data_IF_662875228948
#
_entry.id   IF_662875228948
#
_cell.length_a   1.000
_cell.length_b   1.000
_cell.length_c   1.000
_cell.angle_alpha   90.00
_cell.angle_beta   90.00
_cell.angle_gamma   90.00
#
_symmetry.space_group_name_H-M   'P 1'
#
loop_
_entity.id
_entity.type
_entity.pdbx_description
1 polymer ?
#
# COMPACT_ATOMS: atom_id res chain seq x y z
N UNK A 1 -11.20 -10.72 -37.51
CA UNK A 1 -9.37 -11.00 -37.89
C UNK A 1 -8.58 -9.64 -37.56
N UNK A 2 -7.58 -9.38 -36.77
CA UNK A 2 -7.22 -8.41 -36.31
C UNK A 2 -5.49 -8.35 -36.41
N UNK A 3 -4.73 -8.48 -37.65
CA UNK A 3 -3.66 -8.32 -37.81
C UNK A 3 -2.57 -7.81 -36.92
N UNK A 4 -1.55 -8.47 -36.17
CA UNK A 4 -0.73 -8.34 -35.81
C UNK A 4 0.83 -8.72 -35.88
N UNK A 5 1.43 -7.65 -35.87
CA UNK A 5 2.64 -7.86 -36.76
C UNK A 5 3.90 -8.25 -35.55
N UNK A 6 4.29 -9.75 -35.98
CA UNK A 6 5.37 -10.09 -35.55
C UNK A 6 6.73 -9.26 -35.80
N UNK A 7 7.58 -8.63 -34.73
CA UNK A 7 8.47 -8.44 -34.93
C UNK A 7 9.37 -9.10 -33.72
N UNK A 8 10.20 -9.91 -34.63
CA UNK A 8 11.17 -11.02 -33.73
C UNK A 8 12.79 -10.90 -35.07
N UNK A 9 13.69 -10.00 -34.18
CA UNK A 9 14.71 -9.76 -34.81
C UNK A 9 15.81 -9.89 -33.51
N UNK A 10 16.39 -11.00 -33.18
CA UNK A 10 18.21 -11.06 -33.52
C UNK A 10 18.78 -10.46 -32.55
N UNK A 11 19.49 -11.03 -30.86
CA UNK A 11 20.57 -11.63 -30.68
C UNK A 11 21.62 -9.82 -30.69
N UNK A 12 22.16 -9.29 -30.05
CA UNK A 12 23.63 -8.69 -29.59
C UNK A 12 23.72 -9.02 -28.33
N UNK A 13 24.45 -9.89 -27.30
CA UNK A 13 25.56 -9.84 -26.10
C UNK A 13 26.52 -9.62 -27.17
N UNK A 14 27.85 -9.37 -26.73
CA UNK A 14 28.24 -9.13 -25.10
C UNK A 14 29.07 -7.48 -25.12
N UNK A 15 29.26 -7.60 -23.31
CA UNK A 15 30.23 -6.70 -23.22
C UNK A 15 31.00 -6.71 -21.46
N UNK A 16 31.83 -7.32 -20.97
CA UNK A 16 32.53 -7.79 -20.01
C UNK A 16 33.48 -6.73 -19.39
N UNK A 17 33.24 -6.12 -18.42
CA UNK A 17 34.54 -5.07 -17.69
C UNK A 17 33.83 -4.54 -16.71
N UNK A 18 34.49 -4.58 -15.39
CA UNK A 18 36.34 -5.37 -15.17
C UNK A 18 36.03 -4.60 -13.82
N UNK A 19 36.88 -5.47 -12.70
CA UNK A 19 37.05 -5.20 -11.11
C UNK A 19 37.91 -3.70 -10.92
N UNK A 20 37.42 -3.01 -9.86
CA UNK A 20 38.38 -2.23 -8.68
C UNK A 20 37.11 -1.72 -7.65
N UNK A 21 37.48 -1.95 -6.52
CA UNK A 21 38.59 -2.20 -5.68
C UNK A 21 39.26 -1.18 -5.12
N UNK A 22 38.42 -0.37 -3.85
CA UNK A 22 38.72 0.10 -2.70
C UNK A 22 38.41 -0.17 -1.10
N UNK A 23 39.67 -0.89 -0.88
CA UNK A 23 39.03 -1.10 0.84
C UNK A 23 40.07 -0.10 1.21
N UNK A 24 39.22 0.61 2.30
CA UNK A 24 40.39 2.15 3.10
C UNK A 24 39.76 1.29 4.61
N UNK A 25 41.00 0.90 5.19
CA UNK A 25 41.32 0.87 6.63
C UNK A 25 41.41 2.38 7.06
N UNK A 26 40.23 2.42 8.62
CA UNK A 26 40.99 3.59 9.47
C UNK A 26 41.79 2.51 10.63
N UNK A 27 43.01 2.31 10.97
CA UNK A 27 43.75 1.98 12.13
C UNK A 27 44.11 3.03 13.36
N UNK A 28 43.38 2.30 14.06
CA UNK A 28 43.77 2.66 15.67
C UNK A 28 43.58 3.88 16.29
N UNK A 29 43.16 3.92 17.90
CA UNK A 29 43.14 3.99 18.87
C UNK A 29 43.66 5.37 19.13
N UNK A 30 42.58 6.05 20.85
CA UNK A 30 42.67 6.78 21.32
C UNK A 30 41.92 6.92 22.37
N UNK A 31 42.14 5.48 23.16
CA UNK A 31 41.59 5.88 24.75
C UNK A 31 40.24 5.58 25.45
N UNK A 32 40.26 4.52 26.00
CA UNK A 32 39.44 4.23 27.09
C UNK A 32 39.98 5.12 28.64
N UNK A 33 39.31 5.98 28.73
CA UNK A 33 38.77 6.19 30.31
C UNK A 33 37.78 6.41 31.13
N UNK A 34 37.19 5.67 31.40
CA UNK A 34 35.69 5.41 32.37
C UNK A 34 35.21 6.53 33.06
N UNK A 35 33.82 7.18 33.10
CA UNK A 35 33.45 7.01 34.54
C UNK A 35 33.01 8.55 34.71
N UNK A 36 31.69 8.67 35.25
CA UNK A 36 30.67 9.25 35.95
C UNK A 36 30.16 10.70 35.84
N UNK A 37 29.16 10.80 35.75
CA UNK A 37 27.70 11.73 36.48
C UNK A 37 28.59 12.82 36.79
N UNK A 38 28.02 13.77 36.70
CA UNK A 38 27.36 15.12 37.31
C UNK A 38 26.41 16.19 36.38
N UNK A 39 25.67 16.02 36.73
CA UNK A 39 24.56 16.98 37.52
C UNK A 39 24.78 18.56 36.98
N UNK A 40 24.04 19.04 35.86
CA UNK A 40 22.99 20.37 35.73
C UNK A 40 23.54 21.28 36.21
N UNK A 41 23.24 22.76 35.80
CA UNK A 41 23.10 23.71 35.84
C UNK A 41 22.50 24.66 34.41
N UNK A 42 21.31 25.28 35.48
CA UNK A 42 20.65 25.78 33.48
C UNK A 42 20.96 27.17 33.74
N UNK A 43 21.75 27.07 32.54
CA UNK A 43 21.85 29.10 32.18
C UNK A 43 20.56 29.03 31.07
N UNK A 44 19.91 29.86 31.10
CA UNK A 44 19.06 30.50 30.37
C UNK A 44 19.93 31.59 29.21
N UNK A 45 20.36 30.60 28.49
CA UNK A 45 20.56 31.75 27.07
C UNK A 45 19.22 31.34 26.39
N UNK A 46 18.22 32.52 26.24
CA UNK A 46 17.63 32.06 24.73
C UNK A 46 18.43 33.21 23.58
N UNK A 47 18.60 32.02 23.08
CA UNK A 47 18.58 31.75 21.59
C UNK A 47 17.82 31.29 21.05
N UNK A 48 16.85 33.10 20.82
CA UNK A 48 16.29 32.80 19.69
C UNK A 48 16.36 32.40 18.22
N UNK A 49 17.15 30.63 18.47
CA UNK A 49 17.46 29.99 17.28
C UNK A 49 16.55 29.90 16.17
N UNK A 50 15.71 30.58 15.56
CA UNK A 50 14.64 30.87 14.67
C UNK A 50 15.38 29.86 13.89
N UNK A 51 14.86 28.57 13.90
CA UNK A 51 14.74 27.44 12.80
C UNK A 51 14.84 27.99 11.38
N UNK A 52 15.95 28.57 10.91
CA UNK A 52 16.03 28.63 9.48
C UNK A 52 15.74 27.57 8.56
N UNK A 53 14.59 27.59 8.50
CA UNK A 53 13.76 26.39 7.44
C UNK A 53 14.66 27.01 5.94
N UNK A 54 15.22 26.28 5.27
CA UNK A 54 15.56 26.46 3.69
C UNK A 54 14.63 27.42 2.90
N UNK A 55 14.59 28.61 2.56
CA UNK A 55 14.14 29.19 1.67
C UNK A 55 12.93 28.49 0.64
N UNK A 56 13.95 26.95 0.09
CA UNK A 56 13.24 26.35 -0.69
C UNK A 56 13.08 24.93 0.04
N UNK A 57 11.89 24.49 1.04
CA UNK A 57 11.64 23.58 1.29
C UNK A 57 11.63 22.45 -0.13
N UNK A 58 12.41 21.72 0.21
CA UNK A 58 12.26 20.52 -1.11
C UNK A 58 11.08 19.79 -0.98
N UNK A 59 10.55 19.82 -1.92
CA UNK A 59 9.11 18.92 -2.27
C UNK A 59 8.75 17.88 -1.85
N UNK A 60 8.44 17.46 -0.92
CA UNK A 60 8.42 15.68 -0.25
C UNK A 60 7.27 15.19 -1.26
N UNK A 61 8.30 14.70 -2.48
CA UNK A 61 6.97 14.12 -3.55
C UNK A 61 6.45 12.98 -3.19
N UNK A 62 7.53 12.73 -2.06
CA UNK A 62 6.33 11.26 -1.21
C UNK A 62 4.98 11.96 -0.25
N UNK A 63 4.82 12.86 0.40
CA UNK A 63 3.87 13.54 0.82
C UNK A 63 2.92 14.24 -0.16
N UNK A 64 3.51 14.87 -1.45
CA UNK A 64 2.49 14.99 -2.45
C UNK A 64 1.80 14.38 -3.25
N UNK A 65 2.44 12.49 -2.97
CA UNK A 65 1.38 11.73 -3.51
C UNK A 65 0.61 11.18 -2.78
N UNK A 66 0.61 11.09 -1.56
CA UNK A 66 -0.24 11.05 0.33
C UNK A 66 -1.37 11.93 0.00
N UNK A 67 -1.09 12.80 -0.37
CA UNK A 67 -2.49 14.15 -0.59
C UNK A 67 -2.90 14.14 -2.11
N UNK A 68 -2.52 13.36 -3.26
CA UNK A 68 -3.03 13.45 -4.30
C UNK A 68 -4.06 12.26 -4.01
N UNK A 69 -3.29 11.10 -3.58
CA UNK A 69 -4.46 10.01 -2.95
C UNK A 69 -5.26 10.18 -1.99
N UNK A 70 -5.09 10.97 -0.98
CA UNK A 70 -6.48 11.21 -0.39
C UNK A 70 -6.89 12.48 -1.28
N UNK A 71 -7.19 12.95 -2.16
CA UNK A 71 -7.85 13.88 -2.88
C UNK A 71 -8.89 12.80 -4.32
N UNK A 72 -8.16 11.19 -4.20
CA UNK A 72 -8.71 10.77 -5.35
C UNK A 72 -7.83 10.77 -6.51
N UNK A 73 -6.83 11.42 -6.88
CA UNK A 73 -6.46 11.64 -8.11
C UNK A 73 -5.16 10.39 -7.98
N UNK A 74 -4.99 9.60 -8.67
CA UNK A 74 -4.36 8.35 -8.69
C UNK A 74 -3.30 8.81 -9.46
N UNK A 75 -3.40 9.31 -10.39
CA UNK A 75 -2.57 9.19 -11.68
C UNK A 75 -1.24 10.66 -11.61
N UNK A 76 -1.83 11.87 -10.74
CA UNK A 76 -1.16 12.54 -10.03
C UNK A 76 -0.21 11.93 -8.58
N UNK A 77 -0.78 10.98 -7.94
CA UNK A 77 -0.16 10.02 -6.47
C UNK A 77 1.14 9.41 -7.66
N UNK A 78 0.90 8.62 -8.94
CA UNK A 78 1.59 8.00 -9.21
C UNK A 78 2.76 8.83 -9.97
N UNK A 79 2.61 9.85 -10.49
CA UNK A 79 3.72 10.54 -11.00
C UNK A 79 4.58 10.91 -9.62
N UNK A 80 4.16 11.65 -8.51
CA UNK A 80 4.85 11.87 -7.36
C UNK A 80 5.50 10.42 -7.00
N UNK A 81 5.27 9.45 -6.66
CA UNK A 81 5.61 7.99 -6.50
C UNK A 81 6.66 7.85 -7.75
N UNK A 82 6.52 8.24 -8.75
CA UNK A 82 7.89 7.60 -9.71
C UNK A 82 8.96 9.00 -9.32
N UNK A 83 8.62 9.88 -9.87
CA UNK A 83 9.61 10.84 -8.66
C UNK A 83 9.96 10.83 -7.53
N UNK A 84 9.73 10.56 -6.15
CA UNK A 84 10.03 10.13 -5.39
C UNK A 84 11.12 8.76 -5.11
N UNK A 85 10.49 7.57 -5.85
CA UNK A 85 11.23 6.93 -6.52
C UNK A 85 13.03 6.93 -7.39
N UNK A 86 13.03 8.20 -8.07
CA UNK A 86 13.86 8.54 -9.14
C UNK A 86 15.04 9.35 -8.31
N UNK A 87 14.57 10.30 -7.36
CA UNK A 87 14.97 11.07 -6.52
C UNK A 87 15.76 10.52 -5.14
N UNK A 88 15.52 9.10 -5.16
CA UNK A 88 16.14 8.93 -3.30
C UNK A 88 16.58 6.79 -3.75
N UNK A 89 16.75 6.74 -2.63
CA UNK A 89 17.07 5.22 -2.51
C UNK A 89 16.85 4.05 -2.23
N UNK A 90 17.12 3.27 -1.94
CA UNK A 90 16.52 1.78 -2.09
C UNK A 90 15.28 1.69 -1.28
N UNK A 91 14.83 2.36 -0.03
CA UNK A 91 14.01 3.06 0.97
C UNK A 91 12.81 3.72 0.22
N UNK A 92 13.12 4.58 -0.95
CA UNK A 92 12.10 5.39 -1.48
C UNK A 92 11.91 4.67 -2.60
N UNK A 93 12.48 4.02 -3.81
CA UNK A 93 11.81 2.93 -4.26
C UNK A 93 11.11 2.20 -3.23
N UNK A 94 11.10 1.27 -2.66
CA UNK A 94 10.43 0.58 -2.03
C UNK A 94 9.30 1.17 -1.15
N UNK A 95 9.01 2.64 -0.94
CA UNK A 95 8.05 3.55 -0.42
C UNK A 95 7.00 3.47 -1.64
N UNK A 96 7.37 4.01 -2.53
CA UNK A 96 6.81 4.43 -4.21
C UNK A 96 6.25 3.03 -4.68
N UNK A 97 6.77 2.20 -4.54
CA UNK A 97 6.10 0.64 -5.06
C UNK A 97 4.93 0.72 -3.91
N UNK A 98 5.16 1.12 -2.58
CA UNK A 98 3.58 0.12 -1.62
C UNK A 98 2.75 1.38 -2.26
N UNK A 99 2.90 2.54 -2.33
CA UNK A 99 2.27 3.87 -2.82
C UNK A 99 1.10 3.43 -3.95
N UNK A 100 1.93 2.74 -5.02
CA UNK A 100 1.34 2.47 -6.56
C UNK A 100 0.34 1.24 -6.27
N UNK A 101 0.78 0.21 -5.17
CA UNK A 101 0.07 -0.39 -5.22
C UNK A 101 -1.34 -0.39 -3.88
N UNK A 102 -1.41 0.55 -3.17
CA UNK A 102 -2.30 1.07 -2.87
C UNK A 102 -3.02 1.98 -3.66
N UNK A 103 -2.47 2.74 -4.18
CA UNK A 103 -3.32 3.76 -5.80
C UNK A 103 -4.01 2.67 -6.35
N UNK A 104 -3.35 1.55 -6.83
CA UNK A 104 -4.21 0.42 -7.78
C UNK A 104 -5.26 0.36 -6.46
N UNK A 105 -4.80 -0.12 -5.39
CA UNK A 105 -6.10 -0.69 -4.86
C UNK A 105 -7.65 0.16 -4.90
N UNK A 106 -7.01 1.27 -4.32
CA UNK A 106 -8.05 2.76 -4.21
C UNK A 106 -8.75 2.80 -5.17
N UNK A 107 -8.11 2.73 -6.56
CA UNK A 107 -9.17 2.86 -8.14
C UNK A 107 -9.45 1.60 -8.23
N UNK A 108 -9.10 0.59 -7.83
CA UNK A 108 -9.99 -0.31 -8.38
C UNK A 108 -11.76 -0.80 -7.17
N UNK A 109 -11.37 -0.36 -5.92
CA UNK A 109 -12.39 -0.39 -5.42
C UNK A 109 -12.59 1.27 -5.00
N UNK A 110 -13.11 2.18 -5.74
CA UNK A 110 -13.79 3.52 -5.06
C UNK A 110 -14.74 3.00 -4.40
N UNK A 111 -14.51 4.54 -3.08
CA UNK A 111 -15.43 4.30 -1.78
C UNK A 111 -16.55 4.75 -2.24
N UNK A 112 -17.92 4.23 -2.94
CA UNK A 112 -19.08 4.62 -2.61
C UNK A 112 -19.52 6.25 -2.05
N UNK A 113 -19.68 6.72 -2.96
CA UNK A 113 -20.07 8.42 -2.43
C UNK A 113 -18.90 9.15 -1.36
N UNK A 114 -18.18 9.99 -2.09
CA UNK A 114 -17.43 10.64 -1.36
C UNK A 114 -15.68 10.86 -0.95
N UNK A 115 -14.97 11.22 -1.54
CA UNK A 115 -13.69 11.63 -1.00
C UNK A 115 -14.06 12.35 0.79
N UNK A 116 -13.56 11.28 1.27
CA UNK A 116 -13.78 11.93 2.79
C UNK A 116 -13.16 13.47 2.86
N UNK A 117 -14.30 14.00 3.24
CA UNK A 117 -14.19 15.14 2.92
C UNK A 117 -13.58 15.71 3.82
N UNK A 118 -12.67 16.50 3.43
CA UNK A 118 -11.05 17.13 4.49
C UNK A 118 -11.70 16.77 5.87
N UNK A 119 -11.41 15.50 6.22
CA UNK A 119 -11.17 15.62 7.94
C UNK A 119 -10.36 16.36 8.62
N UNK A 120 -10.49 17.56 8.98
CA UNK A 120 -9.63 18.42 9.51
C UNK A 120 -8.37 17.54 10.39
N UNK A 121 -7.58 17.27 9.48
CA UNK A 121 -6.66 15.82 9.73
C UNK A 121 -5.32 16.27 8.60
N UNK A 122 -4.44 15.48 8.90
CA UNK A 122 -3.22 15.46 8.09
C UNK A 122 -3.68 14.31 6.89
N UNK A 123 -3.48 14.63 5.35
CA UNK A 123 -3.47 14.07 4.35
C UNK A 123 -2.62 12.08 4.93
N UNK A 124 -1.84 11.72 5.77
CA UNK A 124 -2.00 10.67 6.36
C UNK A 124 -3.34 10.41 6.88
N UNK A 125 -3.85 11.00 7.79
CA UNK A 125 -5.12 10.10 8.72
C UNK A 125 -6.04 10.00 7.63
N UNK A 126 -6.02 11.00 6.88
CA UNK A 126 -7.52 10.89 5.85
C UNK A 126 -7.04 9.61 4.81
N UNK A 127 -6.18 9.27 4.25
CA UNK A 127 -5.54 7.82 3.94
C UNK A 127 -5.98 6.61 4.85
N UNK A 128 -5.68 6.77 5.82
CA UNK A 128 -5.47 5.45 7.14
C UNK A 128 -7.06 5.53 7.05
N UNK A 129 -7.87 6.72 6.83
CA UNK A 129 -9.51 6.51 7.20
C UNK A 129 -9.69 5.59 5.55
N UNK A 130 -9.65 5.81 4.88
CA UNK A 130 -9.88 5.55 3.48
C UNK A 130 -9.79 3.88 3.15
N UNK A 131 -8.44 3.97 3.90
CA UNK A 131 -8.37 2.00 3.87
C UNK A 131 -9.18 1.51 4.62
N UNK A 132 -9.32 2.31 6.41
CA UNK A 132 -10.30 1.56 6.97
C UNK A 132 -11.66 1.04 6.65
N UNK A 133 -12.14 2.12 5.98
CA UNK A 133 -13.40 1.96 5.07
C UNK A 133 -13.60 1.40 4.43
N UNK A 134 -12.51 0.69 3.14
CA UNK A 134 -12.35 0.00 2.25
C UNK A 134 -12.46 -1.38 3.04
N UNK A 135 -11.84 -1.77 4.08
CA UNK A 135 -11.75 -3.11 4.89
C UNK A 135 -12.85 -3.25 5.36
N UNK A 136 -13.80 -2.05 6.12
CA UNK A 136 -14.68 -2.41 6.75
C UNK A 136 -16.03 -2.58 6.06
N UNK A 137 -16.01 -2.27 4.35
CA UNK A 137 -16.60 -2.30 3.15
C UNK A 137 -16.66 -3.81 2.74
N UNK A 138 -15.33 -4.13 2.56
CA UNK A 138 -14.99 -5.55 2.46
C UNK A 138 -15.52 -6.59 3.06
N UNK A 139 -15.48 -6.38 4.64
CA UNK A 139 -16.20 -7.51 5.28
C UNK A 139 -17.65 -7.27 5.73
N UNK A 140 -18.23 -6.30 5.38
CA UNK A 140 -19.52 -6.40 5.27
C UNK A 140 -20.05 -6.79 3.96
N UNK A 141 -18.95 -6.59 3.11
CA UNK A 141 -19.54 -8.31 1.49
C UNK A 141 -19.36 -9.38 1.60
N UNK A 142 -18.48 -9.73 2.67
CA UNK A 142 -17.86 -11.20 2.63
C UNK A 142 -18.98 -11.73 3.76
N UNK A 143 -20.02 -10.78 4.73
CA UNK A 143 -20.91 -11.24 5.31
C UNK A 143 -22.44 -11.27 4.90
N UNK A 144 -22.24 -10.37 4.10
CA UNK A 144 -23.22 -10.46 3.17
C UNK A 144 -23.55 -12.10 2.06
N UNK A 145 -22.35 -11.80 1.61
CA UNK A 145 -22.19 -13.25 0.67
C UNK A 145 -22.21 -14.63 1.59
N UNK A 146 -21.87 -14.25 2.84
CA UNK A 146 -21.95 -15.63 3.22
C UNK A 146 -23.27 -15.77 3.97
N UNK A 147 -23.86 -15.04 4.15
CA UNK A 147 -25.78 -15.49 4.59
C UNK A 147 -25.87 -15.63 3.43
N UNK A 148 -25.93 -14.85 2.01
CA UNK A 148 -26.70 -15.29 0.86
C UNK A 148 -26.23 -17.16 0.56
N UNK A 149 -25.12 -17.46 0.66
CA UNK A 149 -24.73 -18.93 0.62
C UNK A 149 -25.46 -19.61 0.95
N UNK A 150 -25.35 -19.49 2.51
CA UNK A 150 -26.11 -20.43 3.92
C UNK A 150 -27.06 -20.15 3.61
N UNK A 151 -28.31 -19.42 3.29
CA UNK A 151 -29.60 -19.59 2.51
C UNK A 151 -29.80 -20.47 1.13
N UNK A 152 -29.20 -19.85 0.68
CA UNK A 152 -28.89 -20.41 -1.09
C UNK A 152 -28.47 -22.31 -0.27
N UNK A 153 -27.78 -22.54 0.22
CA UNK A 153 -27.67 -23.89 0.87
C UNK A 153 -28.98 -24.57 1.11
N UNK A 154 -29.50 -24.11 2.10
CA UNK A 154 -30.85 -24.29 2.38
C UNK A 154 -31.54 -24.29 1.54
N UNK A 155 -31.85 -23.99 0.45
CA UNK A 155 -32.82 -23.79 0.13
C UNK A 155 -32.59 -25.14 -0.70
N UNK A 156 -31.55 -25.29 -1.63
CA UNK A 156 -31.65 -26.56 -2.03
C UNK A 156 -31.63 -27.95 -1.47
N UNK A 157 -31.00 -28.00 -0.31
CA UNK A 157 -31.92 -28.79 0.69
C UNK A 157 -32.93 -29.25 0.64
N UNK A 158 -33.98 -28.45 0.62
CA UNK A 158 -35.19 -28.38 0.75
C UNK A 158 -35.43 -28.87 -0.37
N UNK A 159 -35.32 -28.33 -1.30
CA UNK A 159 -35.69 -28.92 -3.15
C UNK A 159 -35.42 -30.40 -3.12
N UNK A 160 -34.44 -30.76 -2.65
CA UNK A 160 -33.82 -32.09 -2.95
C UNK A 160 -34.89 -33.20 -2.05
N UNK A 161 -34.71 -32.38 -0.20
CA UNK A 161 -35.95 -33.83 0.13
C UNK A 161 -37.31 -33.55 -0.61
N UNK A 162 -37.56 -32.39 -1.28
CA UNK A 162 -38.80 -32.36 -1.77
C UNK A 162 -39.07 -33.50 -3.23
N UNK A 163 -37.65 -33.37 -3.51
CA UNK A 163 -37.77 -34.38 -4.61
C UNK A 163 -37.83 -35.55 -4.37
N UNK A 164 -36.79 -35.86 -3.40
CA UNK A 164 -37.23 -37.28 -2.30
C UNK A 164 -38.60 -37.84 -2.06
N UNK A 165 -39.25 -36.65 -1.56
CA UNK A 165 -40.59 -37.23 -1.01
C UNK A 165 -41.58 -37.12 -2.85
N UNK A 166 -41.23 -36.77 -3.11
CA UNK A 166 -41.84 -36.72 -4.71
C UNK A 166 -41.80 -38.15 -5.13
N UNK A 167 -40.64 -38.51 -5.42
CA UNK A 167 -39.67 -39.85 -5.76
C UNK A 167 -40.34 -41.44 -4.98
N UNK A 168 -40.19 -41.08 -3.99
CA UNK A 168 -41.39 -41.70 -3.16
C UNK A 168 -42.73 -41.81 -3.35
N UNK A 169 -43.39 -40.93 -3.46
CA UNK A 169 -44.75 -40.61 -4.11
C UNK A 169 -45.37 -41.41 -5.04
N UNK A 170 -44.07 -41.33 -6.09
CA UNK A 170 -44.18 -41.86 -7.71
C UNK A 170 -44.25 -43.12 -7.89
N UNK A 171 -42.86 -43.42 -7.24
CA UNK A 171 -42.25 -44.76 -7.66
C UNK A 171 -42.26 -45.99 -6.56
N UNK A 172 -42.87 -45.55 -5.46
CA UNK A 172 -43.01 -46.39 -3.95
C UNK A 172 -41.54 -47.09 -3.06
N UNK A 173 -40.65 -46.37 -3.96
CA UNK A 173 -39.00 -47.06 -3.37
C UNK A 173 -38.68 -46.06 -2.38
N UNK A 174 -38.40 -46.23 -0.89
CA UNK A 174 -37.58 -45.37 -0.33
C UNK A 174 -36.09 -45.44 -0.70
N UNK A 175 -35.52 -44.21 -0.55
CA UNK A 175 -34.28 -43.82 -0.95
C UNK A 175 -33.48 -45.10 -0.20
N UNK A 176 -32.33 -46.20 -0.40
CA UNK A 176 -30.89 -47.16 0.31
C UNK A 176 -30.33 -46.32 0.56
#
# INVERSE_FOLDING_TARGET
MRDWPRLSFIILLPALVGVSGCATPPDADGGVTSGSDSVMSPSESSSDGLCECPENPQVDEFNAALKALAQGDFEAAAAALSRHADLGGDRDRSEARAGRELADLLARYPADGGTIASSPGSDRAALIQLVLTLVNRLESNIATLGAENAQLVADLEKREEALKRLRELTLGQPEA
#
